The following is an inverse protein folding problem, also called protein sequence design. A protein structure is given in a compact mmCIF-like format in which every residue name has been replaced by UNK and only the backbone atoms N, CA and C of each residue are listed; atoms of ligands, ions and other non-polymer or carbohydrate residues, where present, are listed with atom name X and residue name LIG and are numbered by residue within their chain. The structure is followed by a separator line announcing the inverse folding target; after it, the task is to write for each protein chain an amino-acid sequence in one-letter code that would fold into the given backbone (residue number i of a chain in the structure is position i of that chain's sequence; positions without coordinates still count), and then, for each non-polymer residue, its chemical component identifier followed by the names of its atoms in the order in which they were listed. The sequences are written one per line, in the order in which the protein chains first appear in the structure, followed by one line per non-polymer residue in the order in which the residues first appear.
data_IF_410638062376
#
_entry.id   IF_410638062376
#
_cell.length_a   1.000
_cell.length_b   1.000
_cell.length_c   1.000
_cell.angle_alpha   90.00
_cell.angle_beta   90.00
_cell.angle_gamma   90.00
#
_symmetry.space_group_name_H-M   'P 1'
#
loop_
_entity.id
_entity.type
_entity.pdbx_description
1 polymer ?
#
# COMPACT_ATOMS: atom_id res chain seq x y z
N UNK A 1 -6.91 -16.62 -14.60
CA UNK A 1 -7.57 -15.99 -14.96
C UNK A 1 -7.39 -15.34 -16.18
N UNK A 2 -8.51 -15.19 -16.97
CA UNK A 2 -8.67 -14.71 -18.01
C UNK A 2 -8.05 -12.94 -18.21
N UNK A 3 -7.32 -12.79 -18.71
CA UNK A 3 -6.92 -11.24 -18.67
C UNK A 3 -6.05 -10.88 -20.39
N UNK A 4 -5.86 -9.86 -20.65
CA UNK A 4 -5.24 -10.15 -22.05
C UNK A 4 -3.90 -9.95 -21.88
N UNK A 5 -3.66 -9.81 -20.82
CA UNK A 5 -1.93 -10.47 -20.99
C UNK A 5 -1.49 -12.15 -20.96
N UNK A 6 -2.72 -12.68 -20.82
CA UNK A 6 -2.56 -14.12 -20.16
C UNK A 6 -3.07 -14.32 -21.80
N UNK A 7 -3.30 -13.76 -22.59
CA UNK A 7 -4.03 -14.01 -24.43
C UNK A 7 -3.14 -14.74 -25.27
N UNK A 8 -3.54 -15.84 -26.28
CA UNK A 8 -2.58 -16.09 -26.97
C UNK A 8 -2.11 -14.98 -28.28
N UNK A 9 -0.33 -15.18 -28.29
CA UNK A 9 0.10 -14.10 -29.23
C UNK A 9 0.43 -12.65 -28.20
N UNK A 10 -0.01 -13.22 -26.88
CA UNK A 10 0.43 -11.42 -26.16
C UNK A 10 1.83 -11.77 -25.70
N UNK A 11 2.34 -12.94 -25.46
CA UNK A 11 3.86 -13.28 -24.78
C UNK A 11 4.33 -14.13 -25.53
N UNK A 12 5.50 -14.38 -25.66
CA UNK A 12 6.47 -15.75 -26.10
C UNK A 12 6.06 -16.89 -25.32
N UNK A 13 5.26 -16.68 -24.18
CA UNK A 13 5.32 -17.61 -22.88
C UNK A 13 4.61 -16.77 -22.05
N UNK A 14 3.56 -17.94 -21.39
CA UNK A 14 2.72 -17.47 -20.10
C UNK A 14 3.05 -19.13 -19.67
N UNK A 15 2.81 -18.06 -18.17
CA UNK A 15 3.03 -19.27 -16.99
C UNK A 15 1.46 -18.96 -16.18
N UNK A 16 0.78 -20.16 -16.01
CA UNK A 16 -0.26 -20.01 -15.52
C UNK A 16 0.20 -20.15 -13.77
N UNK A 17 0.42 -19.66 -12.75
CA UNK A 17 1.24 -20.56 -11.68
C UNK A 17 1.14 -19.27 -10.50
N UNK A 18 1.29 -19.43 -9.62
CA UNK A 18 0.79 -18.45 -7.95
C UNK A 18 2.31 -17.38 -8.38
N UNK A 19 1.60 -16.13 -8.20
CA UNK A 19 2.45 -15.24 -8.29
C UNK A 19 3.14 -14.89 -6.72
N UNK A 20 4.32 -15.55 -6.64
CA UNK A 20 5.05 -15.75 -5.21
C UNK A 20 6.69 -15.77 -5.14
N UNK A 21 7.04 -15.51 -4.65
CA UNK A 21 8.94 -15.20 -4.60
C UNK A 21 9.32 -16.61 -4.94
N UNK A 22 8.73 -17.96 -4.31
CA UNK A 22 9.77 -19.39 -4.82
C UNK A 22 8.92 -19.63 -6.36
N UNK A 23 8.21 -19.31 -6.79
CA UNK A 23 7.49 -19.45 -7.94
C UNK A 23 8.11 -18.61 -9.31
N UNK A 24 8.20 -17.35 -9.04
CA UNK A 24 8.73 -15.87 -9.76
C UNK A 24 10.66 -16.56 -9.63
N UNK A 25 11.27 -16.82 -8.50
CA UNK A 25 12.50 -16.88 -8.36
C UNK A 25 12.76 -17.99 -9.88
N UNK A 26 11.61 -19.07 -9.60
CA UNK A 26 12.47 -20.51 -10.36
C UNK A 26 11.84 -20.10 -11.87
N UNK A 27 11.37 -18.48 -12.16
CA UNK A 27 11.00 -18.57 -13.65
C UNK A 27 12.20 -17.77 -14.42
N UNK A 28 12.53 -16.89 -12.93
CA UNK A 28 13.70 -15.74 -13.41
C UNK A 28 15.06 -16.79 -13.74
N UNK A 29 15.19 -18.00 -12.78
CA UNK A 29 16.47 -18.70 -13.03
C UNK A 29 16.19 -19.56 -14.22
N UNK A 30 15.41 -20.04 -14.75
CA UNK A 30 14.87 -20.67 -15.97
C UNK A 30 15.11 -19.96 -17.22
N UNK A 31 13.94 -18.85 -17.31
CA UNK A 31 14.17 -18.25 -18.63
C UNK A 31 15.16 -16.76 -18.41
N UNK A 32 15.59 -16.65 -17.95
CA UNK A 32 16.45 -15.35 -17.57
C UNK A 32 16.33 -14.04 -18.15
N UNK A 33 15.09 -13.37 -17.51
CA UNK A 33 14.61 -12.28 -18.67
C UNK A 33 15.85 -10.97 -18.08
N UNK A 34 15.58 -10.12 -19.18
CA UNK A 34 16.58 -9.00 -18.56
C UNK A 34 15.94 -7.65 -17.52
N UNK A 35 14.84 -7.74 -17.75
CA UNK A 35 13.66 -7.21 -16.53
C UNK A 35 12.65 -7.68 -16.32
N UNK A 36 11.95 -6.86 -15.38
CA UNK A 36 10.66 -7.26 -14.88
C UNK A 36 9.79 -5.98 -14.86
N UNK A 37 8.79 -5.64 -15.25
CA UNK A 37 7.77 -5.07 -15.14
C UNK A 37 6.74 -5.34 -13.83
N UNK A 38 6.93 -4.63 -12.90
CA UNK A 38 6.06 -4.94 -11.29
C UNK A 38 4.28 -4.37 -11.61
N UNK A 39 4.21 -3.64 -12.34
CA UNK A 39 2.61 -2.83 -11.92
C UNK A 39 1.94 -3.30 -12.32
N UNK A 40 2.10 -3.92 -13.51
CA UNK A 40 1.02 -4.79 -14.34
C UNK A 40 0.51 -6.09 -13.78
N UNK A 41 0.72 -6.11 -12.76
CA UNK A 41 0.18 -7.47 -11.69
C UNK A 41 -0.15 -6.88 -10.27
N UNK A 42 -0.73 -5.61 -10.40
CA UNK A 42 -1.57 -5.07 -8.73
C UNK A 42 -0.37 -5.45 -7.89
N UNK A 43 -1.29 -5.27 -6.42
CA UNK A 43 -0.37 -5.21 -4.90
C UNK A 43 0.32 -6.50 -4.97
N UNK A 44 -0.49 -7.82 -5.69
CA UNK A 44 0.78 -9.05 -5.74
C UNK A 44 1.76 -8.73 -6.44
N UNK A 45 1.84 -8.45 -7.51
CA UNK A 45 3.36 -8.55 -8.53
C UNK A 45 3.67 -7.23 -7.54
N UNK A 46 3.41 -6.19 -6.93
CA UNK A 46 3.88 -5.18 -6.35
C UNK A 46 5.23 -5.92 -4.76
N UNK A 47 4.09 -6.47 -4.15
CA UNK A 47 4.87 -7.18 -3.04
C UNK A 47 6.04 -8.14 -3.37
N UNK A 48 5.97 -8.94 -4.86
CA UNK A 48 6.65 -9.82 -4.80
C UNK A 48 7.49 -9.73 -5.38
N UNK A 49 7.92 -8.36 -6.27
CA UNK A 49 8.78 -7.75 -6.83
C UNK A 49 9.48 -7.67 -5.05
N UNK A 50 9.04 -6.19 -4.70
CA UNK A 50 9.75 -6.07 -3.19
C UNK A 50 10.87 -7.60 -2.32
N UNK A 51 9.69 -8.80 -2.47
CA UNK A 51 10.12 -9.45 -1.52
C UNK A 51 11.59 -10.10 -2.32
N UNK A 52 11.30 -10.54 -4.15
CA UNK A 52 12.66 -10.80 -4.94
C UNK A 52 13.39 -10.06 -4.67
N UNK A 53 13.37 -8.68 -5.14
CA UNK A 53 14.60 -7.46 -4.68
C UNK A 53 15.38 -7.99 -2.96
N UNK A 54 14.98 -8.21 -1.48
CA UNK A 54 15.38 -7.93 -0.46
C UNK A 54 16.16 -9.84 -0.27
N UNK A 55 15.43 -10.40 -1.17
CA UNK A 55 16.27 -11.88 -0.91
C UNK A 55 17.29 -12.24 -2.19
N UNK A 56 17.99 -10.92 -2.79
CA UNK A 56 18.66 -10.69 -3.81
C UNK A 56 18.71 -11.34 -5.60
N UNK A 57 17.45 -11.96 -5.35
CA UNK A 57 17.07 -12.52 -6.66
C UNK A 57 17.17 -12.32 -7.90
N UNK A 58 16.82 -10.79 -7.78
CA UNK A 58 16.70 -9.66 -9.10
C UNK A 58 18.46 -8.89 -9.24
N UNK A 59 19.24 -9.08 -8.56
CA UNK A 59 20.65 -8.43 -8.89
C UNK A 59 21.14 -9.82 -9.09
N UNK A 60 21.12 -10.80 -8.42
CA UNK A 60 22.16 -12.48 -8.42
C UNK A 60 21.75 -12.82 -10.17
N UNK A 61 20.54 -12.44 -10.61
CA UNK A 61 20.16 -12.49 -11.89
C UNK A 61 20.57 -11.68 -13.19
N UNK A 62 20.81 -10.56 -12.84
CA UNK A 62 20.48 -8.87 -13.30
C UNK A 62 19.69 -8.64 -14.04
N UNK A 63 18.33 -9.02 -13.24
CA UNK A 63 17.11 -8.31 -13.57
C UNK A 63 16.77 -6.97 -13.53
N UNK A 64 16.76 -6.44 -14.35
CA UNK A 64 16.48 -4.49 -14.09
C UNK A 64 14.34 -4.23 -14.01
N UNK A 65 14.62 -3.96 -12.63
CA UNK A 65 13.00 -3.52 -12.92
C UNK A 65 12.81 -2.23 -13.36
N UNK A 66 11.90 -2.53 -14.88
CA UNK A 66 11.46 -1.41 -15.21
C UNK A 66 9.81 -0.70 -15.04
N UNK A 67 10.11 0.76 -15.34
CA UNK A 67 8.84 1.79 -14.39
C UNK A 67 9.03 1.88 -13.23
N UNK A 68 8.52 1.76 -12.29
CA UNK A 68 8.96 2.96 -10.98
C UNK A 68 9.58 1.53 -10.38
N UNK A 69 10.76 2.16 -9.96
CA UNK A 69 11.82 1.81 -8.80
C UNK A 69 11.23 1.05 -7.65
N UNK A 70 12.21 0.10 -7.25
CA UNK A 70 11.48 -0.97 -6.15
C UNK A 70 11.57 0.14 -4.64
N UNK A 71 12.60 0.85 -5.01
CA UNK A 71 12.74 2.06 -3.71
C UNK A 71 11.23 3.12 -4.01
N UNK A 72 10.94 3.39 -4.93
CA UNK A 72 9.60 4.20 -5.36
C UNK A 72 8.50 3.64 -4.83
N UNK A 73 8.11 2.05 -5.21
CA UNK A 73 7.58 1.62 -4.67
C UNK A 73 7.21 1.22 -3.32
N UNK A 74 8.20 0.98 -2.74
CA UNK A 74 8.25 0.74 -1.13
C UNK A 74 7.78 2.18 -0.59
N UNK A 75 8.31 3.36 -1.06
CA UNK A 75 7.96 5.20 -0.22
C UNK A 75 6.08 4.95 -0.80
N UNK A 76 5.65 4.71 -1.76
CA UNK A 76 4.56 4.98 -2.06
C UNK A 76 3.52 4.24 -1.18
N UNK A 77 3.77 2.59 -0.90
CA UNK A 77 3.15 1.60 -0.07
C UNK A 77 3.10 1.62 0.77
N UNK A 78 4.12 2.23 1.70
CA UNK A 78 4.70 2.53 3.02
C UNK A 78 3.77 4.13 3.32
N UNK A 79 2.91 4.00 4.31
CA UNK A 79 2.48 5.51 4.79
C UNK A 79 2.99 6.34 5.25
N UNK A 80 4.20 5.63 6.34
CA UNK A 80 5.31 6.49 7.08
C UNK A 80 5.94 7.27 5.94
N UNK A 81 6.54 6.12 5.46
CA UNK A 81 7.54 6.80 4.09
C UNK A 81 7.25 7.55 3.13
N UNK A 82 5.83 7.52 2.95
CA UNK A 82 4.88 8.40 1.95
C UNK A 82 4.92 9.47 2.40
N UNK A 83 4.38 9.90 3.58
CA UNK A 83 4.01 11.11 4.75
C UNK A 83 5.24 11.96 4.74
N UNK A 84 6.60 10.93 5.01
CA UNK A 84 8.35 11.58 4.91
C UNK A 84 8.42 12.14 3.72
N UNK A 85 7.98 11.57 2.21
CA UNK A 85 8.52 11.99 1.34
C UNK A 85 7.65 12.98 1.54
N UNK A 86 6.36 13.22 0.98
CA UNK A 86 5.45 14.58 0.87
C UNK A 86 6.24 15.52 1.67
N UNK A 87 6.52 15.47 3.36
CA UNK A 87 6.98 17.16 3.79
C UNK A 87 8.20 16.95 3.14
N UNK A 88 9.12 16.08 3.14
CA UNK A 88 10.63 16.47 2.09
C UNK A 88 10.18 17.30 1.16
N UNK A 89 8.92 17.71 0.23
CA UNK A 89 8.63 18.41 -1.17
C UNK A 89 8.03 19.75 -0.48
N UNK A 90 7.29 19.28 0.78
CA UNK A 90 6.68 20.17 1.15
C UNK A 90 4.77 20.12 0.63
N UNK A 91 4.34 19.26 0.55
CA UNK A 91 3.40 18.79 0.29
C UNK A 91 2.29 18.95 0.93
N UNK A 92 0.93 19.04 1.09
CA UNK A 92 0.26 18.95 1.97
C UNK A 92 0.00 17.60 2.50
N UNK A 93 -0.20 17.16 3.70
CA UNK A 93 -0.52 15.99 4.13
C UNK A 93 -1.85 16.00 4.97
N UNK A 94 -2.27 14.53 4.69
CA UNK A 94 -3.78 14.62 5.44
C UNK A 94 -3.56 14.22 7.44
N UNK A 95 -3.39 15.28 8.29
CA UNK A 95 -3.08 14.88 9.73
C UNK A 95 -3.83 13.48 9.74
N UNK A 96 -2.89 12.61 9.91
CA UNK A 96 -2.52 11.07 10.93
C UNK A 96 -1.87 10.59 11.82
N UNK A 97 -2.72 10.21 12.70
CA UNK A 97 -1.55 9.50 13.93
C UNK A 97 -1.95 8.18 14.23
N UNK A 98 -0.96 7.31 14.88
CA UNK A 98 -0.93 6.25 15.66
C UNK A 98 -1.49 6.11 17.25
N UNK A 99 -2.68 5.72 17.54
CA UNK A 99 -3.40 6.21 18.65
C UNK A 99 -3.14 4.55 19.42
N UNK A 100 -2.97 4.83 21.06
CA UNK A 100 -2.63 3.25 21.43
C UNK A 100 -3.21 3.15 22.81
N UNK A 101 -4.09 4.34 22.96
CA UNK A 101 -5.00 4.69 24.22
C UNK A 101 -5.99 5.67 23.84
N UNK A 102 -7.50 5.39 24.60
CA UNK A 102 -8.35 6.42 24.95
C UNK A 102 -7.82 7.78 25.22
N UNK A 103 -7.63 7.93 25.98
CA UNK A 103 -6.83 9.79 25.96
C UNK A 103 -6.42 10.16 25.25
N UNK A 104 -5.13 9.58 24.39
CA UNK A 104 -4.45 10.15 23.67
C UNK A 104 -5.61 9.98 22.20
N UNK A 105 -6.65 9.50 22.23
CA UNK A 105 -7.48 9.35 20.83
C UNK A 105 -8.02 10.90 20.99
N UNK A 106 -9.15 10.40 22.32
CA UNK A 106 -10.08 11.75 22.33
C UNK A 106 -9.29 13.42 21.95
N UNK A 107 -7.44 13.39 22.75
CA UNK A 107 -6.93 14.61 22.85
C UNK A 107 -6.78 14.94 21.61
N UNK A 108 -5.97 14.01 20.24
CA UNK A 108 -6.13 14.63 19.35
C UNK A 108 -7.19 14.83 18.35
N UNK A 109 -8.40 14.16 18.30
CA UNK A 109 -9.74 14.10 18.24
C UNK A 109 -9.96 16.12 18.98
N UNK A 110 -10.04 16.75 19.98
CA UNK A 110 -10.17 17.83 20.19
C UNK A 110 -8.82 18.88 19.11
N UNK A 111 -7.68 18.39 18.65
CA UNK A 111 -6.95 19.32 18.14
C UNK A 111 -7.24 19.23 16.90
N UNK A 112 -8.15 18.05 16.43
CA UNK A 112 -8.45 18.05 14.51
C UNK A 112 -9.65 18.07 14.33
N UNK A 113 -10.83 18.22 15.17
CA UNK A 113 -12.28 18.12 15.11
C UNK A 113 -12.87 16.86 14.39
N UNK A 114 -14.36 16.51 14.58
CA UNK A 114 -14.51 15.99 13.45
C UNK A 114 -15.03 16.33 12.64
N UNK A 115 -15.78 15.48 11.66
CA UNK A 115 -15.32 13.82 11.56
C UNK A 115 -14.13 13.56 11.88
N UNK A 116 -13.52 12.22 12.08
CA UNK A 116 -12.96 11.71 12.03
C UNK A 116 -12.76 10.31 11.22
N UNK A 117 -11.50 9.95 10.61
CA UNK A 117 -11.41 8.37 9.76
C UNK A 117 -10.91 7.35 10.64
N UNK A 118 -11.41 6.22 11.32
CA UNK A 118 -10.63 5.52 12.44
C UNK A 118 -10.64 3.85 11.44
N UNK A 119 -8.92 4.09 11.39
CA UNK A 119 -8.84 2.56 10.27
C UNK A 119 -7.95 1.76 11.23
N UNK A 120 -7.82 0.36 10.78
CA UNK A 120 -7.12 -0.80 11.34
C UNK A 120 -5.96 -1.20 10.78
N UNK A 121 -4.92 -1.64 10.65
CA UNK A 121 -3.72 -2.01 9.53
C UNK A 121 -4.29 -3.24 9.08
N UNK A 122 -5.25 -3.84 9.32
CA UNK A 122 -5.36 -5.46 9.18
C UNK A 122 -7.25 -5.60 8.78
N UNK A 123 -7.97 -4.81 8.36
CA UNK A 123 -9.25 -5.14 8.38
C UNK A 123 -9.77 -5.13 6.90
N UNK A 124 -9.71 -7.00 6.98
CA UNK A 124 -10.59 -7.47 5.53
C UNK A 124 -12.24 -7.45 5.93
N UNK A 125 -12.66 -6.63 5.30
CA UNK A 125 -14.50 -5.79 5.27
C UNK A 125 -14.78 -5.14 5.88
N UNK A 126 -13.43 -4.07 6.19
CA UNK A 126 -14.30 -2.72 7.14
C UNK A 126 -14.41 -2.61 8.43
N UNK A 127 -14.49 -3.82 8.88
CA UNK A 127 -14.92 -4.21 10.52
C UNK A 127 -14.21 -3.74 11.26
N UNK A 128 -14.42 -2.57 12.14
CA UNK A 128 -13.33 -1.62 12.50
C UNK A 128 -12.63 -0.27 12.17
N UNK A 129 -12.93 -0.59 11.13
CA UNK A 129 -12.84 0.93 10.03
C UNK A 129 -14.08 2.03 9.81
N UNK A 130 -14.30 3.12 10.08
CA UNK A 130 -15.13 4.01 9.58
C UNK A 130 -15.02 5.84 10.45
N UNK A 131 -16.04 6.47 9.38
CA UNK A 131 -16.27 7.66 10.32
C UNK A 131 -16.83 7.68 11.63
N UNK A 132 -16.45 8.42 12.22
CA UNK A 132 -16.53 8.80 13.72
C UNK A 132 -17.15 10.37 13.57
N UNK A 133 -18.07 10.93 14.43
CA UNK A 133 -18.66 12.01 14.58
C UNK A 133 -18.44 12.59 16.03
N UNK A 134 -18.18 12.16 17.07
CA UNK A 134 -18.08 12.47 18.30
C UNK A 134 -16.96 11.56 19.26
N UNK A 135 -17.05 11.55 20.31
CA UNK A 135 -16.15 11.42 21.32
C UNK A 135 -16.72 10.41 21.92
N UNK A 136 -17.72 9.49 21.67
CA UNK A 136 -18.49 8.38 22.05
C UNK A 136 -18.25 7.48 21.04
N UNK A 137 -18.53 8.08 19.84
CA UNK A 137 -18.84 7.25 18.77
C UNK A 137 -16.78 6.56 18.58
N UNK A 138 -16.22 7.75 18.59
CA UNK A 138 -14.68 7.46 18.22
C UNK A 138 -14.35 6.04 19.95
N UNK A 139 -14.52 6.28 21.00
CA UNK A 139 -14.42 5.60 21.85
C UNK A 139 -14.70 3.89 21.61
N UNK A 140 -15.87 4.16 21.33
CA UNK A 140 -16.64 2.89 21.01
C UNK A 140 -16.18 1.94 19.40
N UNK A 141 -15.38 2.97 18.28
CA UNK A 141 -14.62 2.50 17.46
C UNK A 141 -13.45 2.09 17.58
N UNK A 142 -12.48 2.83 18.58
CA UNK A 142 -11.17 2.74 19.06
C UNK A 142 -11.47 1.31 19.98
N UNK A 143 -12.08 0.87 21.04
CA UNK A 143 -12.54 -0.38 21.47
C UNK A 143 -12.31 -1.52 20.34
N UNK A 144 -13.42 -1.50 19.68
CA UNK A 144 -13.78 -2.20 18.63
C UNK A 144 -12.39 -2.70 17.34
N UNK A 145 -11.18 -1.80 17.48
CA UNK A 145 -10.11 -1.24 16.36
C UNK A 145 -9.02 -2.22 17.39
N UNK A 146 -8.97 -1.95 18.70
CA UNK A 146 -7.69 -1.92 19.55
C UNK A 146 -7.94 -3.41 19.83
N UNK A 147 -9.18 -3.75 20.21
CA UNK A 147 -9.26 -5.38 20.05
C UNK A 147 -8.51 -6.63 19.05
N UNK A 148 -8.75 -5.61 17.69
CA UNK A 148 -8.16 -6.84 16.47
C UNK A 148 -6.78 -6.43 15.77
N UNK A 149 -6.35 -5.04 16.11
CA UNK A 149 -5.08 -5.01 15.78
C UNK A 149 -4.47 -3.97 17.03
N UNK A 150 -3.13 -4.00 17.30
CA UNK A 150 -2.22 -3.39 18.34
C UNK A 150 -2.03 -1.83 17.90
N UNK A 151 -2.41 -1.62 16.41
CA UNK A 151 -2.53 -0.11 15.98
C UNK A 151 -3.69 0.59 15.53
N UNK A 152 -4.27 1.51 16.06
CA UNK A 152 -4.98 2.31 15.41
C UNK A 152 -4.82 3.25 15.04
N UNK A 153 -5.31 3.84 13.52
CA UNK A 153 -4.85 5.22 13.26
C UNK A 153 -6.17 5.94 12.96
N UNK A 154 -6.03 7.40 13.53
CA UNK A 154 -6.75 7.85 13.44
C UNK A 154 -6.10 9.16 11.96
N UNK A 155 -7.11 9.70 11.67
CA UNK A 155 -7.11 10.85 10.30
C UNK A 155 -7.64 11.97 9.74
N UNK A 156 -7.71 12.71 9.94
CA UNK A 156 -8.81 13.63 9.24
C UNK A 156 -9.96 13.48 7.92
N UNK A 157 -11.18 13.61 8.45
CA UNK A 157 -12.17 12.91 7.40
C UNK A 157 -12.08 14.18 6.43
N UNK A 158 -11.71 13.70 5.49
CA UNK A 158 -11.79 14.53 3.65
C UNK A 158 -13.37 14.36 3.37
N UNK A 159 -14.15 14.09 3.65
CA UNK A 159 -16.19 13.56 3.26
C UNK A 159 -15.99 15.07 2.72
N UNK A 160 -16.64 15.56 1.88
CA UNK A 160 -16.95 16.55 0.59
C UNK A 160 -15.79 16.95 0.03
N UNK A 161 -15.12 16.70 0.27
CA UNK A 161 -13.67 17.21 -0.73
C UNK A 161 -13.44 16.40 -2.30
N UNK A 162 -13.38 16.88 -3.00
CA UNK A 162 -13.08 16.32 -4.36
C UNK A 162 -12.08 15.24 -4.50
N UNK A 163 -11.90 13.78 -5.22
CA UNK A 163 -11.26 13.49 -5.08
C UNK A 163 -10.32 13.53 -6.49
N UNK A 164 -9.52 13.82 -7.23
CA UNK A 164 -8.99 14.12 -8.06
C UNK A 164 -7.51 12.84 -8.48
N UNK A 165 -7.45 12.23 -9.54
CA UNK A 165 -6.10 10.83 -9.20
C UNK A 165 -5.78 11.76 -11.12
N UNK A 166 -4.40 11.46 -10.69
CA UNK A 166 -3.75 11.33 -11.80
C UNK A 166 -2.71 10.39 -12.31
N UNK A 167 -2.60 10.07 -13.84
CA UNK A 167 -1.58 8.75 -14.58
C UNK A 167 -0.95 9.29 -14.51
N UNK A 168 0.56 9.53 -14.17
CA UNK A 168 1.72 10.01 -14.44
C UNK A 168 2.75 9.24 -15.16
N UNK A 169 2.97 8.93 -16.68
CA UNK A 169 3.88 8.36 -17.12
C UNK A 169 4.95 9.70 -18.01
N UNK A 170 6.24 9.03 -17.59
CA UNK A 170 7.30 9.70 -18.16
C UNK A 170 8.28 8.53 -18.86
N UNK A 171 8.99 9.43 -19.69
CA UNK A 171 10.39 8.81 -20.48
C UNK A 171 11.78 9.21 -19.30
N UNK A 172 12.97 8.97 -19.03
CA UNK A 172 14.18 9.46 -18.90
C UNK A 172 14.35 11.03 -19.86
#
# INVERSE_FOLDING_TARGET
IATVQTSDYMANKTYFLPINVNTVSKIIEKDRPDGILLQFGGQTALNCGISLNKIGILEKYNVKVLGTSIETIEKTEDRVLFNETLEEINEPIIPTTIIHDEDSAINWANNIGYPILVRTNYSLGGLGSGFVNNDKELLTMFKLSSSKSPEVTLSKSLQGWKEVEYEVVRDN
#
